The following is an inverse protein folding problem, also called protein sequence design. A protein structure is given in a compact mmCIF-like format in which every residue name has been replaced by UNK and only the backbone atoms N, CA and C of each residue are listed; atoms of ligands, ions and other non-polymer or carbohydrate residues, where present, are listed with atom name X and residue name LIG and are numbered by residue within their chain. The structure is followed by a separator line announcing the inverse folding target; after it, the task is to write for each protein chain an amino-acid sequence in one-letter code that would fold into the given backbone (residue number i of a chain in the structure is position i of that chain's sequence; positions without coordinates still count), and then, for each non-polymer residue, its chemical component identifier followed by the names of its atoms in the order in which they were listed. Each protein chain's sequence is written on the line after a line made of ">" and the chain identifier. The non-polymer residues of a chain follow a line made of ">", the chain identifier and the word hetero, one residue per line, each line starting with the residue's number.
data_IF_754695471613
#
_entry.id   IF_754695471613
#
_cell.length_a   1.000
_cell.length_b   1.000
_cell.length_c   1.000
_cell.angle_alpha   90.00
_cell.angle_beta   90.00
_cell.angle_gamma   90.00
#
_symmetry.space_group_name_H-M   'P 1'
#
loop_
_entity.id
_entity.type
_entity.pdbx_description
1 polymer ?
#
# COMPACT_ATOMS: atom_id res chain seq x y z
N UNK A 1 -7.86 -31.59 4.06
CA UNK A 1 -8.75 -30.13 3.87
C UNK A 1 -9.20 -29.53 4.99
N UNK A 2 -9.94 -29.96 5.81
CA UNK A 2 -10.64 -28.89 6.69
C UNK A 2 -9.25 -28.57 7.48
N UNK A 3 -8.63 -28.60 8.21
CA UNK A 3 -7.47 -28.80 8.98
C UNK A 3 -6.42 -27.40 8.08
N UNK A 4 -6.17 -27.81 6.91
CA UNK A 4 -5.24 -27.25 5.73
C UNK A 4 -6.10 -25.56 5.51
N UNK A 5 -7.39 -25.53 5.79
CA UNK A 5 -8.71 -24.37 5.58
C UNK A 5 -8.33 -24.07 7.00
N UNK A 6 -8.25 -24.16 8.06
CA UNK A 6 -8.43 -23.88 9.48
C UNK A 6 -7.32 -23.23 9.85
N UNK A 7 -6.18 -24.03 9.14
CA UNK A 7 -4.68 -23.62 9.70
C UNK A 7 -4.47 -21.67 8.38
N UNK A 8 -4.91 -22.37 7.28
CA UNK A 8 -5.03 -21.20 6.44
C UNK A 8 -5.57 -19.66 6.85
N UNK A 9 -6.77 -19.86 7.45
CA UNK A 9 -7.82 -18.81 8.05
C UNK A 9 -6.70 -18.34 9.69
N UNK A 10 -6.35 -18.90 10.41
CA UNK A 10 -5.56 -18.85 11.63
C UNK A 10 -4.55 -18.50 11.01
N UNK A 11 -3.61 -18.47 10.24
CA UNK A 11 -2.43 -17.69 9.55
C UNK A 11 -2.41 -16.83 8.99
N UNK A 12 -3.72 -16.45 8.74
CA UNK A 12 -3.59 -14.76 8.24
C UNK A 12 -2.52 -14.27 7.23
N UNK A 13 -2.03 -15.24 5.91
CA UNK A 13 -0.88 -15.10 5.02
C UNK A 13 -1.56 -14.13 4.19
N UNK A 14 0.07 -13.20 4.90
CA UNK A 14 -0.54 -11.79 3.82
C UNK A 14 0.89 -11.75 2.69
N UNK A 15 0.49 -10.33 1.37
CA UNK A 15 2.01 -9.85 1.11
C UNK A 15 2.32 -8.78 1.64
N UNK A 16 2.86 -7.92 1.36
CA UNK A 16 3.19 -6.85 1.36
C UNK A 16 3.32 -6.05 -0.01
N UNK A 17 2.19 -4.96 -0.22
CA UNK A 17 2.61 -4.28 -1.25
C UNK A 17 3.64 -3.64 -1.51
N UNK A 18 4.36 -3.46 -3.11
CA UNK A 18 4.95 -2.30 -2.91
C UNK A 18 4.97 -1.00 -2.71
N UNK A 19 5.93 0.05 -2.53
CA UNK A 19 6.27 1.02 -2.43
C UNK A 19 5.40 1.36 -0.91
N UNK A 20 4.12 1.32 -0.60
CA UNK A 20 3.73 1.53 0.49
C UNK A 20 3.83 1.20 1.93
N UNK A 21 4.68 -0.13 1.49
CA UNK A 21 4.60 -1.50 2.32
C UNK A 21 2.91 -1.41 3.13
N UNK A 22 1.86 -1.58 2.73
CA UNK A 22 0.99 -2.16 3.07
C UNK A 22 0.85 -3.74 3.20
N UNK A 23 0.21 -4.34 4.21
CA UNK A 23 0.17 -5.61 4.26
C UNK A 23 -1.48 -6.01 3.75
N UNK A 24 -1.71 -6.83 3.25
CA UNK A 24 -2.67 -7.33 2.57
C UNK A 24 -2.83 -8.95 2.39
N UNK A 25 -4.25 -9.47 2.65
CA UNK A 25 -4.40 -10.72 2.21
C UNK A 25 -3.42 -11.56 1.16
N UNK A 26 -2.89 -12.97 1.35
CA UNK A 26 -2.18 -13.40 0.30
C UNK A 26 -2.80 -13.63 -0.97
N UNK A 27 -2.96 -13.21 -2.24
CA UNK A 27 -3.69 -13.49 -3.50
C UNK A 27 -3.51 -14.49 -4.23
N UNK A 28 -4.15 -15.08 -5.00
CA UNK A 28 -4.01 -15.73 -6.05
C UNK A 28 -2.46 -16.53 -6.15
N UNK A 29 -1.61 -15.69 -6.31
CA UNK A 29 -0.54 -15.86 -6.95
C UNK A 29 0.39 -16.61 -5.73
N UNK A 30 0.13 -15.63 -4.57
CA UNK A 30 0.81 -15.82 -3.01
C UNK A 30 0.32 -17.30 -2.83
N UNK A 31 -0.78 -17.86 -2.92
CA UNK A 31 -1.80 -19.09 -2.41
C UNK A 31 -1.08 -19.99 -2.74
N UNK A 32 -1.03 -20.16 -4.56
CA UNK A 32 -0.14 -21.21 -5.48
C UNK A 32 1.16 -21.35 -5.27
N UNK A 33 1.87 -20.36 -4.45
CA UNK A 33 3.20 -20.66 -4.06
C UNK A 33 3.44 -21.01 -2.64
N UNK A 34 2.50 -21.04 -1.86
CA UNK A 34 2.18 -21.44 -0.62
C UNK A 34 1.80 -22.81 -0.31
N UNK A 35 2.22 -23.53 0.89
CA UNK A 35 1.75 -24.54 1.35
C UNK A 35 0.49 -24.94 1.01
N UNK A 36 -0.73 -23.81 0.66
CA UNK A 36 -1.98 -24.20 0.98
C UNK A 36 -2.85 -23.76 -0.87
N UNK A 37 -1.79 -24.48 -1.66
CA UNK A 37 -2.05 -24.22 -3.58
C UNK A 37 -3.77 -25.26 -3.09
N UNK A 38 -3.35 -26.34 -2.47
CA UNK A 38 -4.70 -27.37 -2.65
C UNK A 38 -5.96 -26.83 -2.32
N UNK A 39 -6.37 -25.84 -1.15
CA UNK A 39 -7.54 -25.10 -1.84
C UNK A 39 -8.20 -24.55 -2.73
N UNK A 40 -7.61 -24.24 -3.50
CA UNK A 40 -7.55 -23.59 -5.14
C UNK A 40 -8.83 -24.64 -5.51
N UNK A 41 -8.39 -25.33 -5.50
CA UNK A 41 -9.38 -26.59 -5.86
C UNK A 41 -10.97 -26.56 -5.44
N UNK A 42 -11.29 -25.60 -4.07
CA UNK A 42 -12.21 -25.20 -3.65
C UNK A 42 -13.33 -24.04 -4.50
N UNK A 43 -13.56 -24.31 -5.46
CA UNK A 43 -14.48 -23.68 -6.45
C UNK A 43 -14.77 -22.04 -5.56
N UNK A 44 -15.69 -22.35 -5.12
CA UNK A 44 -15.85 -21.07 -3.73
C UNK A 44 -14.95 -20.09 -3.38
N UNK A 45 -14.06 -20.91 -2.85
CA UNK A 45 -12.42 -19.85 -2.37
C UNK A 45 -11.85 -19.28 -3.49
N UNK A 46 -11.51 -20.17 -4.71
CA UNK A 46 -10.88 -19.63 -5.90
C UNK A 46 -11.79 -18.22 -6.47
N UNK A 47 -12.89 -18.55 -6.58
CA UNK A 47 -13.90 -17.29 -6.69
C UNK A 47 -14.17 -16.28 -5.88
N UNK A 48 -13.38 -16.08 -4.81
CA UNK A 48 -12.82 -15.07 -3.75
C UNK A 48 -12.13 -14.69 -3.62
N UNK A 49 -11.14 -15.65 -3.77
CA UNK A 49 -9.56 -15.00 -4.60
C UNK A 49 -9.29 -14.34 -5.45
N UNK A 50 -10.44 -13.86 -6.70
CA UNK A 50 -10.38 -13.38 -8.04
C UNK A 50 -10.67 -11.90 -7.54
N UNK A 51 -12.01 -12.10 -7.05
CA UNK A 51 -12.73 -10.99 -6.61
C UNK A 51 -11.06 -9.98 -5.45
N UNK A 52 -10.68 -10.65 -4.33
CA UNK A 52 -9.63 -10.35 -3.24
C UNK A 52 -8.40 -9.85 -4.61
N UNK A 53 -8.21 -10.59 -5.96
CA UNK A 53 -6.75 -10.21 -6.56
C UNK A 53 -7.70 -8.91 -7.10
N UNK A 54 -8.77 -8.62 -7.84
CA UNK A 54 -9.45 -7.52 -8.49
C UNK A 54 -9.09 -6.16 -7.71
N UNK A 55 -9.72 -6.49 -6.27
CA UNK A 55 -8.96 -4.88 -5.05
C UNK A 55 -7.99 -5.09 -4.77
N UNK A 56 -7.29 -5.91 -5.44
CA UNK A 56 -5.45 -5.76 -4.74
C UNK A 56 -4.85 -5.03 -6.19
N UNK A 57 -5.40 -4.98 -7.14
CA UNK A 57 -4.98 -4.56 -8.66
C UNK A 57 -5.30 -3.01 -8.77
N UNK A 58 -6.60 -2.87 -7.69
CA UNK A 58 -7.29 -1.62 -7.60
C UNK A 58 -6.60 -0.42 -6.87
N UNK A 59 -5.84 -1.05 -5.32
CA UNK A 59 -5.65 -0.77 -4.73
C UNK A 59 -4.07 -0.24 -5.92
N UNK A 60 -2.93 -1.04 -5.63
CA UNK A 60 -1.99 -0.74 -7.33
C UNK A 60 -1.73 0.46 -8.16
N UNK A 61 -3.37 -0.10 -8.69
CA UNK A 61 -3.63 1.27 -9.74
C UNK A 61 -3.68 2.93 -8.76
N UNK A 62 -4.00 2.63 -7.72
CA UNK A 62 -3.96 3.91 -6.89
C UNK A 62 -2.74 4.60 -6.43
N UNK A 63 -1.90 3.30 -5.96
CA UNK A 63 -0.59 3.70 -5.23
C UNK A 63 0.25 4.34 -7.06
N UNK A 64 -0.14 3.77 -7.69
CA UNK A 64 0.76 3.98 -8.62
C UNK A 64 0.04 5.75 -9.40
N UNK A 65 -1.58 6.13 -9.13
CA UNK A 65 -2.14 7.50 -9.59
C UNK A 65 -1.54 8.46 -8.73
N UNK A 66 -1.19 8.05 -6.95
CA UNK A 66 -0.69 8.41 -6.13
C UNK A 66 0.97 9.50 -6.76
N UNK A 67 1.52 7.99 -6.89
CA UNK A 67 2.96 8.37 -7.50
C UNK A 67 3.23 9.47 -8.58
N UNK A 68 2.06 8.92 -9.32
CA UNK A 68 2.44 10.30 -10.60
C UNK A 68 1.84 11.41 -10.47
N UNK A 69 0.54 12.04 -9.52
CA UNK A 69 0.21 13.09 -9.06
C UNK A 69 1.51 14.05 -8.10
N UNK A 70 2.11 13.20 -7.33
CA UNK A 70 3.55 13.82 -7.06
C UNK A 70 4.70 13.58 -8.18
N UNK A 71 4.90 13.07 -8.70
CA UNK A 71 5.95 13.51 -9.76
C UNK A 71 5.66 14.61 -10.75
N UNK A 72 4.74 14.59 -11.18
CA UNK A 72 4.39 15.93 -11.63
C UNK A 72 4.74 17.07 -10.28
N UNK A 73 4.03 17.10 -9.39
CA UNK A 73 3.92 18.72 -8.49
C UNK A 73 5.20 18.54 -8.10
N UNK A 74 6.23 17.34 -8.23
CA UNK A 74 7.97 17.54 -7.82
C UNK A 74 8.71 17.51 -9.26
N UNK A 75 7.51 17.82 -10.24
CA UNK A 75 8.85 17.96 -11.18
C UNK A 75 10.30 18.68 -11.61
N UNK A 76 10.09 19.67 -11.23
CA UNK A 76 11.38 20.77 -11.01
C UNK A 76 12.36 19.96 -9.85
N UNK A 77 12.41 19.41 -9.43
CA UNK A 77 13.30 18.22 -8.22
C UNK A 77 13.43 17.04 -8.19
N UNK A 78 13.32 16.57 -9.65
CA UNK A 78 12.90 15.19 -10.36
C UNK A 78 14.59 14.07 -9.54
N UNK A 79 15.48 15.02 -10.27
CA UNK A 79 17.20 14.67 -9.95
C UNK A 79 17.40 14.85 -8.77
N UNK A 80 16.23 15.16 -7.67
CA UNK A 80 16.96 15.58 -6.00
C UNK A 80 16.07 14.92 -4.89
N UNK A 81 15.33 13.84 -5.37
CA UNK A 81 14.50 13.13 -4.56
C UNK A 81 13.81 11.41 -5.20
N UNK A 82 13.80 11.08 -4.20
CA UNK A 82 13.58 9.24 -4.51
C UNK A 82 12.41 9.74 -4.60
N UNK A 83 10.89 9.26 -5.59
CA UNK A 83 9.86 9.29 -5.60
C UNK A 83 9.16 8.45 -4.73
N UNK A 84 9.69 7.03 -4.86
CA UNK A 84 8.88 5.52 -3.75
C UNK A 84 9.06 6.38 -2.62
N UNK A 85 10.38 6.74 -2.33
CA UNK A 85 10.32 7.32 -0.66
C UNK A 85 9.52 8.28 -0.25
N UNK A 86 9.20 9.23 -1.70
CA UNK A 86 8.48 10.22 -1.39
C UNK A 86 6.41 10.17 -0.70
N UNK A 87 6.58 9.12 -2.18
CA UNK A 87 4.75 8.74 -1.88
C UNK A 87 5.01 7.94 -0.57
N UNK A 88 6.12 6.99 -0.57
CA UNK A 88 6.03 6.12 1.17
C UNK A 88 5.64 7.05 2.08
N UNK A 89 6.17 8.28 2.16
CA UNK A 89 6.41 9.34 3.52
C UNK A 89 5.29 9.91 3.36
N UNK A 90 4.88 10.57 2.08
CA UNK A 90 3.52 11.62 2.42
C UNK A 90 2.16 10.47 2.79
N UNK A 91 2.37 9.49 2.08
CA UNK A 91 1.01 8.16 2.43
C UNK A 91 0.90 8.59 3.86
N UNK A 92 2.15 8.09 4.64
CA UNK A 92 2.27 7.49 6.31
C UNK A 92 2.00 9.00 7.20
N UNK A 93 2.65 10.06 6.71
CA UNK A 93 2.36 11.21 6.96
C UNK A 93 0.52 11.95 7.59
N UNK A 94 -0.18 11.20 6.13
CA UNK A 94 -1.45 11.13 5.82
C UNK A 94 -2.47 10.19 6.80
N UNK A 95 -1.45 9.45 7.03
CA UNK A 95 -2.92 8.25 7.40
C UNK A 95 -2.14 7.74 8.80
N UNK A 96 -1.19 7.88 9.16
CA UNK A 96 -0.68 7.91 10.73
C UNK A 96 0.53 9.20 11.23
N UNK A 97 0.51 10.01 10.70
CA UNK A 97 1.30 11.20 11.14
C UNK A 97 2.71 10.72 10.83
N UNK A 98 3.87 11.78 11.44
CA UNK A 98 5.13 11.56 11.65
C UNK A 98 5.78 13.03 11.44
N UNK A 99 6.83 13.04 11.58
CA UNK A 99 7.52 14.66 10.45
C UNK A 99 8.68 13.64 10.17
N UNK A 100 8.68 14.76 8.83
CA UNK A 100 10.24 14.83 8.42
C UNK A 100 11.13 15.33 9.07
N UNK A 101 12.63 14.95 8.94
CA UNK A 101 14.26 15.59 9.37
C UNK A 101 14.59 15.90 8.35
N UNK A 102 14.67 17.36 8.76
CA UNK A 102 15.21 18.37 7.59
C UNK A 102 17.15 18.32 7.90
N UNK A 103 18.14 17.93 7.16
CA UNK A 103 19.27 18.33 7.46
C UNK A 103 19.94 18.15 6.05
N UNK A 104 21.35 17.72 6.02
CA UNK A 104 21.77 17.62 4.59
C UNK A 104 21.07 16.67 3.77
N UNK A 105 20.22 16.09 3.99
CA UNK A 105 18.78 15.41 3.07
C UNK A 105 18.15 15.64 4.09
N UNK A 106 17.16 14.98 3.37
CA UNK A 106 15.11 14.80 3.79
C UNK A 106 15.47 13.78 4.06
N UNK A 107 15.09 13.26 5.38
CA UNK A 107 14.22 12.10 5.82
C UNK A 107 12.71 12.04 5.81
N UNK A 108 12.09 10.73 6.12
CA UNK A 108 11.36 10.33 7.25
C UNK A 108 11.61 8.88 7.57
N UNK A 109 11.70 8.67 8.45
CA UNK A 109 12.56 7.66 9.61
C UNK A 109 13.57 7.36 8.97
N UNK A 110 13.73 6.08 8.34
CA UNK A 110 14.76 5.66 7.89
C UNK A 110 15.26 5.75 6.28
N UNK A 111 13.92 7.05 5.49
CA UNK A 111 14.10 6.92 4.28
C UNK A 111 14.44 8.05 3.65
N UNK A 112 15.90 8.31 3.00
CA UNK A 112 16.33 9.48 2.13
C UNK A 112 14.89 9.65 1.28
N UNK A 113 14.36 10.93 1.32
CA UNK A 113 13.46 12.03 0.41
C UNK A 113 13.79 12.61 -0.62
N UNK A 114 14.97 12.99 -0.18
CA UNK A 114 15.48 14.12 -1.14
C UNK A 114 17.09 14.50 -0.40
N UNK A 115 17.52 15.29 -1.67
CA UNK A 115 19.00 15.87 -1.42
C UNK A 115 19.28 16.65 -2.26
N UNK A 116 20.14 18.03 -1.69
CA UNK A 116 20.62 19.05 -2.70
C UNK A 116 21.25 19.68 -1.97
N UNK A 117 21.37 20.91 -2.63
CA UNK A 117 22.03 22.34 -1.69
C UNK A 117 20.53 22.73 -1.17
N UNK A 118 20.82 23.31 -0.27
CA UNK A 118 20.29 24.10 1.38
C UNK A 118 18.45 24.33 0.36
N UNK A 119 19.05 25.20 -0.24
CA UNK A 119 17.20 25.55 -0.85
C UNK A 119 16.41 25.06 -1.83
N UNK A 120 16.92 23.71 -2.24
CA UNK A 120 16.29 22.52 -2.89
C UNK A 120 15.79 22.39 -1.80
N UNK A 121 16.38 21.88 -0.65
CA UNK A 121 15.94 21.19 0.38
C UNK A 121 14.90 22.07 0.95
N UNK A 122 14.77 22.62 0.94
CA UNK A 122 14.20 23.66 1.83
C UNK A 122 12.81 23.91 0.89
N UNK A 123 12.79 24.28 -0.42
CA UNK A 123 11.55 23.73 -1.27
C UNK A 123 10.76 23.01 -1.11
N UNK A 124 12.04 22.01 -1.56
CA UNK A 124 11.07 20.33 -1.50
C UNK A 124 10.36 19.96 0.06
N UNK A 125 10.50 20.04 1.07
CA UNK A 125 10.07 20.49 2.48
C UNK A 125 9.11 20.89 2.22
N UNK A 126 9.11 22.46 2.22
CA UNK A 126 7.67 22.70 2.00
C UNK A 126 6.90 23.08 1.27
N UNK A 127 7.08 22.13 0.21
CA UNK A 127 6.10 21.77 -1.16
C UNK A 127 5.58 20.40 -0.04
N UNK A 128 6.14 19.68 0.10
CA UNK A 128 5.57 18.37 1.04
C UNK A 128 4.80 18.73 2.21
N UNK A 129 5.01 19.45 3.00
CA UNK A 129 4.39 20.26 4.44
C UNK A 129 2.78 20.78 3.53
N UNK A 130 3.48 21.23 2.51
CA UNK A 130 2.22 22.46 2.02
C UNK A 130 0.98 21.11 1.55
N UNK A 131 1.69 20.02 0.98
CA UNK A 131 0.81 18.82 0.44
C UNK A 131 -0.33 18.77 1.72
N UNK A 132 0.80 17.93 2.59
CA UNK A 132 0.31 17.12 3.44
C UNK A 132 -0.79 17.96 4.17
N UNK A 133 -0.91 19.08 4.38
CA UNK A 133 -1.67 19.81 5.15
C UNK A 133 -3.15 20.52 4.28
N UNK A 134 -2.72 20.85 2.79
CA UNK A 134 -3.73 21.17 2.16
C UNK A 134 -4.62 20.53 0.55
N UNK A 135 -3.64 19.80 0.28
CA UNK A 135 -3.77 18.76 -0.92
C UNK A 135 -4.95 17.69 -0.78
N UNK A 136 -6.31 18.08 -0.72
CA UNK A 136 -7.18 17.36 -0.77
C UNK A 136 -7.31 16.55 -1.82
N UNK A 137 -6.76 16.57 -2.95
CA UNK A 137 -6.46 15.01 -4.13
C UNK A 137 -5.84 14.18 -3.51
N UNK A 138 -4.48 14.92 -2.93
CA UNK A 138 -3.87 13.67 -2.21
C UNK A 138 -4.22 13.01 -1.22
N UNK A 139 -4.69 13.86 -0.61
CA UNK A 139 -5.28 13.27 0.71
C UNK A 139 -6.68 12.14 0.27
N UNK A 140 -7.59 12.40 -0.69
CA UNK A 140 -8.37 11.86 -0.81
C UNK A 140 -7.79 10.18 -1.24
N UNK A 141 -6.36 10.61 -2.06
CA UNK A 141 -5.85 9.17 -2.81
C UNK A 141 -5.64 8.28 -1.78
N UNK A 142 -4.69 9.11 -0.80
CA UNK A 142 -4.14 7.93 0.57
C UNK A 142 -5.51 7.40 1.44
N UNK A 143 -6.53 8.13 1.29
CA UNK A 143 -7.76 7.65 2.15
C UNK A 143 -8.32 6.53 1.48
N UNK A 144 -8.53 6.41 0.04
CA UNK A 144 -9.09 5.52 -0.97
C UNK A 144 -8.13 4.32 -0.39
N UNK A 145 -6.75 4.50 -0.68
CA UNK A 145 -6.06 3.55 -0.48
C UNK A 145 -6.18 3.06 0.76
N UNK A 146 -6.06 3.64 1.90
CA UNK A 146 -6.34 2.91 3.28
C UNK A 146 -7.66 1.83 3.22
N UNK A 147 -8.97 2.67 2.65
CA UNK A 147 -10.46 2.09 2.69
C UNK A 147 -9.81 0.34 2.13
N UNK A 148 -9.44 0.76 0.95
CA UNK A 148 -9.28 -0.80 -0.04
C UNK A 148 -8.49 -0.86 0.81
N UNK A 149 -7.40 -1.08 1.26
CA UNK A 149 -6.51 -1.83 2.00
C UNK A 149 -7.42 -2.50 3.40
N UNK A 150 -8.12 -1.55 3.75
CA UNK A 150 -8.78 -2.42 4.96
C UNK A 150 -9.89 -3.44 4.48
N UNK A 151 -10.31 -3.27 3.42
CA UNK A 151 -11.86 -4.11 2.30
C UNK A 151 -11.27 -4.81 2.19
N UNK A 152 -9.96 -4.94 2.09
CA UNK A 152 -9.17 -6.58 1.76
C UNK A 152 -9.83 -7.72 2.76
N UNK A 153 -9.19 -7.16 4.14
CA UNK A 153 -8.93 -7.61 5.06
C UNK A 153 -10.25 -7.96 5.47
N UNK A 154 -11.28 -7.36 5.35
CA UNK A 154 -12.86 -7.41 5.52
C UNK A 154 -13.12 -8.42 4.78
N UNK A 155 -13.13 -8.42 3.22
CA UNK A 155 -13.18 -9.08 2.72
C UNK A 155 -12.74 -11.00 2.85
N UNK A 156 -11.58 -11.12 2.94
CA UNK A 156 -10.81 -11.82 3.36
C UNK A 156 -11.81 -12.65 5.33
N UNK A 157 -12.02 -11.99 6.21
CA UNK A 157 -12.74 -12.36 7.32
C UNK A 157 -14.34 -12.70 7.13
N UNK A 158 -14.61 -11.64 5.90
CA UNK A 158 -16.43 -12.28 5.93
C UNK A 158 -16.19 -13.46 4.92
N UNK A 159 -15.90 -13.44 3.52
CA UNK A 159 -15.74 -14.17 2.47
C UNK A 159 -15.05 -15.08 2.10
N UNK A 160 -14.02 -14.72 2.28
CA UNK A 160 -12.62 -15.85 2.00
C UNK A 160 -13.13 -16.98 3.32
N UNK A 161 -13.22 -16.47 4.85
CA UNK A 161 -13.47 -17.20 5.84
C UNK A 161 -14.53 -18.36 5.84
N UNK A 162 -16.11 -17.50 5.08
CA UNK A 162 -16.75 -18.61 4.82
C UNK A 162 -17.03 -19.47 3.49
N UNK A 163 -16.37 -18.94 2.53
CA UNK A 163 -15.97 -20.25 1.79
C UNK A 163 -15.29 -21.24 2.04
N UNK A 164 -14.45 -21.27 2.75
CA UNK A 164 -13.83 -22.70 3.27
C UNK A 164 -14.36 -23.11 4.76
N UNK A 165 -15.34 -22.47 5.00
CA UNK A 165 -16.55 -23.16 6.18
C UNK A 165 -17.86 -23.92 5.74
N UNK A 166 -18.37 -22.97 4.79
CA UNK A 166 -19.67 -23.42 4.11
C UNK A 166 -19.24 -24.63 2.85
N UNK A 167 -18.42 -24.25 2.14
CA UNK A 167 -18.00 -25.24 1.34
C UNK A 167 -17.32 -26.35 1.17
#
# INVERSE_FOLDING_TARGET
>A
MKEVAENYLKERISITLPILNISVPCNTTCVIMSKYRELLSIESFRAQLEILDSLLNLIEDKIYTLKYELEEKFAQYKSNINIDNLVYSVYKMIEEGGSMILGDRIYFGDREIAYGDFITLMNVHNLIEKIIKSDSNIKSLCDEIRYLSESTWEHFEKNIRRSLNEG
#
